data_IF_487150324202
#
_entry.id   IF_487150324202
#
_cell.length_a   1.000
_cell.length_b   1.000
_cell.length_c   1.000
_cell.angle_alpha   90.00
_cell.angle_beta   90.00
_cell.angle_gamma   90.00
#
_symmetry.space_group_name_H-M   'P 1'
#
loop_
_entity.id
_entity.type
_entity.pdbx_description
1 polymer ?
#
# COMPACT_ATOMS: atom_id res chain seq x y z
N UNK A 1 13.07 -1.11 11.27
CA UNK A 1 12.08 -0.82 9.75
C UNK A 1 10.85 -0.38 10.90
N UNK A 2 9.63 -0.69 11.06
CA UNK A 2 9.02 -0.45 11.78
C UNK A 2 8.69 0.81 12.04
N UNK A 3 9.35 1.32 13.25
CA UNK A 3 10.08 2.13 13.84
C UNK A 3 10.67 3.12 12.75
N UNK A 4 11.55 2.76 11.57
CA UNK A 4 11.67 3.92 10.55
C UNK A 4 10.65 4.17 9.76
N UNK A 5 9.72 3.40 9.43
CA UNK A 5 8.21 4.12 8.54
C UNK A 5 7.62 4.58 9.28
N UNK A 6 7.29 4.69 10.51
CA UNK A 6 6.89 5.59 12.17
C UNK A 6 7.46 6.72 11.80
N UNK A 7 9.35 7.39 11.69
CA UNK A 7 9.39 8.41 11.76
C UNK A 7 9.60 9.48 10.78
N UNK A 8 9.77 8.27 9.60
CA UNK A 8 9.34 8.90 7.90
C UNK A 8 7.86 9.35 7.97
N UNK A 9 6.79 9.08 8.55
CA UNK A 9 5.63 9.33 8.68
C UNK A 9 5.29 8.73 6.49
N UNK A 10 5.40 7.18 7.05
CA UNK A 10 5.28 6.39 5.90
C UNK A 10 2.93 6.81 5.34
N UNK A 11 2.63 6.21 7.09
CA UNK A 11 1.27 6.65 6.95
C UNK A 11 0.25 8.17 6.01
N UNK A 12 1.15 8.95 6.58
CA UNK A 12 0.82 10.25 5.98
C UNK A 12 1.51 10.06 4.75
N UNK A 13 2.37 9.50 3.78
CA UNK A 13 2.41 9.78 2.38
C UNK A 13 1.59 9.16 2.08
N UNK A 14 0.80 8.32 2.13
CA UNK A 14 0.34 6.91 1.98
C UNK A 14 -1.11 8.34 1.95
N UNK A 15 -1.92 8.51 2.78
CA UNK A 15 -2.73 9.23 2.74
C UNK A 15 -3.15 10.35 1.98
N UNK A 16 -1.46 11.04 1.40
CA UNK A 16 -1.82 12.19 0.74
C UNK A 16 -1.88 11.62 -1.00
N UNK A 17 -2.14 10.41 -1.43
CA UNK A 17 -1.91 10.28 -2.48
C UNK A 17 -3.14 10.08 -3.32
N UNK A 18 -2.77 11.48 -4.58
CA UNK A 18 -3.95 11.96 -5.37
C UNK A 18 -4.33 10.75 -6.52
N UNK A 19 -5.36 9.52 -5.87
CA UNK A 19 -5.62 8.48 -7.00
C UNK A 19 -6.82 9.01 -7.96
N UNK A 20 -7.12 9.98 -7.96
CA UNK A 20 -8.11 10.39 -9.29
C UNK A 20 -6.82 10.73 -10.00
N UNK A 21 -5.78 11.69 -9.98
CA UNK A 21 -5.38 11.82 -11.14
C UNK A 21 -4.32 11.15 -11.66
N UNK A 22 -4.67 8.88 -11.43
CA UNK A 22 -3.99 8.02 -11.91
C UNK A 22 -4.96 7.77 -12.30
N UNK A 23 -6.55 7.45 -12.19
CA UNK A 23 -7.67 6.99 -12.38
C UNK A 23 -8.67 7.23 -13.71
N UNK A 24 -8.15 6.76 -14.83
CA UNK A 24 -8.89 7.13 -16.40
C UNK A 24 -10.30 6.93 -16.14
N UNK A 25 -10.74 8.44 -15.64
CA UNK A 25 -12.34 8.24 -14.83
C UNK A 25 -12.77 8.51 -15.96
N UNK A 26 -12.62 9.11 -17.09
CA UNK A 26 -13.10 9.85 -18.08
C UNK A 26 -13.88 8.46 -19.33
N UNK A 27 -13.52 7.19 -19.01
CA UNK A 27 -13.81 6.14 -19.58
C UNK A 27 -14.91 5.68 -18.98
N UNK A 28 -15.10 5.49 -17.40
CA UNK A 28 -15.88 4.85 -16.39
C UNK A 28 -17.54 4.64 -16.55
N UNK A 29 -17.90 6.25 -17.04
CA UNK A 29 -19.39 6.69 -17.42
C UNK A 29 -19.92 5.63 -18.71
N UNK A 30 -20.59 4.81 -18.15
CA UNK A 30 -21.86 3.88 -19.49
C UNK A 30 -22.32 5.16 -20.15
N UNK A 31 -22.50 4.16 -21.37
CA UNK A 31 -23.14 5.16 -22.17
C UNK A 31 -24.69 5.43 -21.57
N UNK A 32 -25.42 5.57 -20.76
CA UNK A 32 -26.89 5.45 -20.07
C UNK A 32 -26.66 6.50 -19.30
N UNK A 33 -25.45 6.42 -18.48
CA UNK A 33 -25.02 7.69 -17.33
C UNK A 33 -24.74 8.97 -18.45
N UNK A 34 -24.26 9.46 -19.27
CA UNK A 34 -23.82 10.37 -19.80
C UNK A 34 -24.96 11.20 -19.98
N UNK A 35 -26.17 10.50 -20.69
CA UNK A 35 -27.48 11.38 -21.12
C UNK A 35 -28.33 11.83 -19.60
N UNK A 36 -27.72 11.40 -18.75
CA UNK A 36 -28.52 11.43 -17.61
C UNK A 36 -27.55 13.12 -16.89
N UNK A 37 -26.01 13.01 -17.12
CA UNK A 37 -25.90 14.10 -16.89
C UNK A 37 -25.30 15.18 -17.64
N UNK A 38 -26.37 15.18 -18.96
CA UNK A 38 -26.21 16.46 -19.56
C UNK A 38 -28.16 16.71 -19.41
N UNK A 39 -29.16 15.68 -19.19
CA UNK A 39 -30.48 15.89 -19.39
C UNK A 39 -30.79 16.67 -17.87
N UNK A 40 -30.16 16.59 -16.55
CA UNK A 40 -30.95 16.86 -15.14
C UNK A 40 -30.18 18.21 -14.74
N UNK A 41 -28.82 18.87 -15.23
CA UNK A 41 -28.34 19.84 -13.90
C UNK A 41 -28.17 21.14 -14.84
N UNK A 42 -28.19 21.95 -14.23
CA UNK A 42 -27.95 23.03 -14.16
C UNK A 42 -26.25 23.35 -14.42
N UNK A 43 -26.08 23.47 -15.32
CA UNK A 43 -24.28 23.35 -15.72
C UNK A 43 -23.11 24.45 -14.48
N UNK A 44 -23.91 24.49 -13.27
CA UNK A 44 -23.29 25.50 -12.41
C UNK A 44 -22.84 24.51 -11.25
N UNK A 45 -23.03 23.49 -10.96
CA UNK A 45 -22.22 22.09 -10.21
C UNK A 45 -21.22 21.04 -10.95
N UNK A 46 -20.29 21.60 -11.61
CA UNK A 46 -19.30 20.12 -11.44
C UNK A 46 -18.54 20.10 -9.93
N UNK A 47 -19.57 19.49 -9.58
CA UNK A 47 -19.26 18.21 -8.44
C UNK A 47 -18.15 17.65 -8.55
N UNK A 48 -17.20 17.66 -8.44
CA UNK A 48 -16.13 16.70 -8.72
C UNK A 48 -16.07 15.50 -7.94
N UNK A 49 -15.89 14.01 -8.40
CA UNK A 49 -15.85 12.54 -7.70
C UNK A 49 -14.27 13.07 -6.58
N UNK A 50 -14.10 13.07 -5.36
CA UNK A 50 -13.43 12.69 -4.69
C UNK A 50 -13.24 11.33 -3.98
N UNK A 51 -11.88 11.11 -4.02
CA UNK A 51 -11.30 9.72 -3.49
C UNK A 51 -10.31 9.67 -2.75
N UNK A 52 -10.52 9.35 -1.83
CA UNK A 52 -9.76 10.00 -0.64
C UNK A 52 -9.41 8.18 0.14
N UNK A 53 -8.04 8.38 0.56
CA UNK A 53 -7.30 7.74 1.96
C UNK A 53 -6.99 8.03 3.09
N UNK A 54 -8.29 7.04 4.12
CA UNK A 54 -7.80 7.47 5.71
C UNK A 54 -7.36 6.06 6.27
N UNK A 55 -7.51 6.46 7.59
CA UNK A 55 -6.97 5.65 8.63
C UNK A 55 -5.99 4.71 8.47
N UNK A 56 -4.99 5.48 7.46
CA UNK A 56 -3.74 4.13 7.00
C UNK A 56 -3.04 3.48 8.48
N UNK A 57 -2.98 2.50 8.16
CA UNK A 57 -2.12 1.69 9.77
C UNK A 57 -1.25 0.81 8.38
N UNK A 58 0.70 0.98 9.32
CA UNK A 58 1.03 -0.21 8.64
C UNK A 58 1.43 -0.61 10.18
N UNK A 59 1.32 -2.14 9.82
CA UNK A 59 1.54 -3.34 10.61
C UNK A 59 2.75 -4.21 10.23
N UNK A 60 3.99 -4.42 10.93
CA UNK A 60 5.36 -5.06 10.67
C UNK A 60 4.80 -6.36 11.33
N UNK A 61 4.95 -7.79 10.36
CA UNK A 61 4.12 -8.78 10.96
C UNK A 61 5.69 -9.89 12.27
N UNK A 62 6.62 -9.22 11.48
CA UNK A 62 8.02 -9.69 11.52
C UNK A 62 9.38 -9.41 10.65
N UNK A 63 10.37 -9.98 10.90
CA UNK A 63 11.56 -10.00 10.00
C UNK A 63 12.18 -11.27 10.04
N UNK A 64 11.77 -12.40 9.22
CA UNK A 64 12.07 -13.32 8.48
C UNK A 64 14.00 -13.94 8.47
N UNK A 65 14.18 -14.65 7.88
CA UNK A 65 15.79 -14.85 8.59
C UNK A 65 15.63 -16.37 7.55
N UNK A 66 16.56 -16.35 6.79
CA UNK A 66 17.15 -17.74 5.90
C UNK A 66 18.11 -17.61 6.03
N UNK A 67 19.04 -18.89 6.99
CA UNK A 67 20.43 -19.29 6.85
C UNK A 67 20.61 -20.48 5.86
N UNK A 68 21.67 -20.15 5.37
CA UNK A 68 23.17 -19.55 5.20
C UNK A 68 23.26 -18.52 4.72
N UNK A 69 22.36 -18.25 3.84
CA UNK A 69 22.65 -17.03 2.88
C UNK A 69 22.28 -15.37 3.71
N UNK A 70 22.08 -15.39 4.72
CA UNK A 70 22.45 -13.70 5.26
C UNK A 70 20.76 -12.55 4.43
N UNK A 71 19.87 -13.58 4.34
CA UNK A 71 18.89 -13.58 4.02
C UNK A 71 17.87 -12.63 4.76
N UNK A 72 16.76 -11.65 4.61
CA UNK A 72 16.17 -11.01 5.81
C UNK A 72 14.66 -10.67 4.46
N UNK A 73 13.88 -10.91 4.85
CA UNK A 73 12.21 -10.74 4.57
C UNK A 73 11.25 -10.26 5.56
N UNK A 74 10.96 -9.04 5.17
CA UNK A 74 10.19 -8.36 6.24
C UNK A 74 8.52 -8.14 5.29
N UNK A 75 7.73 -9.15 5.80
CA UNK A 75 6.20 -8.60 5.74
C UNK A 75 5.56 -7.27 6.33
N UNK A 76 4.94 -6.82 5.47
CA UNK A 76 4.18 -5.47 6.44
C UNK A 76 3.23 -5.67 5.65
N UNK A 77 1.94 -5.56 6.86
CA UNK A 77 0.82 -5.23 6.70
C UNK A 77 -0.10 -4.18 6.81
N UNK A 78 -0.03 -3.18 5.36
CA UNK A 78 -1.01 -1.93 5.62
C UNK A 78 -2.57 -1.93 5.24
N UNK A 79 -3.22 -1.42 6.30
CA UNK A 79 -4.47 -1.04 6.29
C UNK A 79 -5.02 0.07 5.52
N UNK A 80 -6.52 0.38 5.72
CA UNK A 80 -6.67 1.67 5.07
C UNK A 80 -8.13 1.73 5.06
N UNK A 81 -8.64 2.92 5.06
CA UNK A 81 -10.07 2.91 4.11
C UNK A 81 -10.09 3.68 3.00
N UNK A 82 -11.04 3.71 2.01
CA UNK A 82 -11.32 4.60 0.44
C UNK A 82 -12.67 5.21 1.02
N UNK A 83 -12.48 6.78 0.87
CA UNK A 83 -13.80 7.12 1.28
C UNK A 83 -14.07 7.78 -0.31
N UNK A 84 -14.96 7.36 -1.04
CA UNK A 84 -15.73 7.70 -1.90
C UNK A 84 -16.69 8.92 -1.89
N UNK A 85 -16.72 10.04 -2.04
CA UNK A 85 -17.25 10.98 -2.08
C UNK A 85 -17.80 11.70 -3.57
N UNK A 86 -19.01 11.22 -3.87
CA UNK A 86 -20.18 11.05 -4.64
C UNK A 86 -20.81 12.53 -5.05
N UNK A 87 -20.60 13.34 -6.29
CA UNK A 87 -21.37 14.52 -6.57
C UNK A 87 -22.98 14.90 -5.80
N UNK A 88 -23.30 14.03 -6.30
CA UNK A 88 -25.08 13.44 -5.67
C UNK A 88 -25.64 13.02 -5.09
N UNK A 89 -24.70 12.65 -3.70
CA UNK A 89 -25.09 11.86 -3.08
C UNK A 89 -24.37 12.48 -1.55
N UNK A 90 -24.44 12.94 -0.52
CA UNK A 90 -23.88 13.59 0.81
C UNK A 90 -23.30 12.47 1.37
N UNK A 91 -23.49 11.26 1.02
CA UNK A 91 -23.21 10.14 2.01
C UNK A 91 -21.91 10.03 1.26
N UNK A 92 -20.84 9.25 2.43
CA UNK A 92 -18.96 9.39 2.01
C UNK A 92 -19.71 7.49 1.94
N UNK A 93 -19.01 7.21 1.23
CA UNK A 93 -19.27 5.43 0.48
C UNK A 93 -17.67 4.94 0.69
N UNK A 94 -17.59 4.00 2.50
CA UNK A 94 -16.35 3.91 2.73
C UNK A 94 -16.16 2.05 2.62
N UNK A 95 -14.88 2.06 2.36
CA UNK A 95 -14.46 0.65 1.49
C UNK A 95 -13.34 0.46 2.70
N UNK A 96 -13.06 -0.82 3.59
CA UNK A 96 -11.87 -1.13 4.23
C UNK A 96 -11.17 -2.16 3.19
N UNK A 97 -9.35 -1.69 3.21
CA UNK A 97 -8.58 -2.54 2.11
C UNK A 97 -7.51 -2.75 3.36
N UNK A 98 -7.27 -4.22 2.67
CA UNK A 98 -5.95 -4.71 3.44
C UNK A 98 -5.13 -5.28 2.56
N UNK A 99 -4.05 -5.01 2.30
CA UNK A 99 -2.83 -5.29 1.65
C UNK A 99 -1.58 -5.62 2.17
N UNK A 100 -1.02 -7.06 1.75
CA UNK A 100 0.32 -6.95 1.92
C UNK A 100 2.06 -6.30 1.18
N UNK A 101 2.78 -6.06 1.83
CA UNK A 101 3.86 -5.76 1.42
C UNK A 101 5.38 -6.45 1.70
N UNK A 102 5.77 -6.78 0.60
CA UNK A 102 7.06 -7.78 1.05
C UNK A 102 8.14 -6.62 1.07
N UNK A 103 9.25 -6.96 1.80
CA UNK A 103 10.31 -6.41 1.42
C UNK A 103 11.76 -7.62 2.02
N UNK A 104 12.38 -7.81 1.01
CA UNK A 104 13.40 -8.67 0.67
C UNK A 104 14.88 -7.56 1.00
N UNK A 105 15.88 -8.21 1.52
CA UNK A 105 17.26 -7.48 1.77
C UNK A 105 18.24 -8.75 2.08
N UNK A 106 19.36 -7.99 2.26
CA UNK A 106 20.73 -9.13 2.21
C UNK A 106 22.21 -8.18 2.48
N UNK A 107 22.58 -8.88 3.45
CA UNK A 107 24.38 -8.43 3.46
C UNK A 107 25.23 -8.68 2.50
N UNK A 108 25.60 -7.00 1.98
CA UNK A 108 26.60 -7.81 0.91
C UNK A 108 27.83 -7.06 1.02
N UNK A 109 28.87 -7.12 0.13
CA UNK A 109 30.11 -6.35 0.66
C UNK A 109 30.66 -5.35 -0.26
N UNK A 110 30.74 -4.11 0.46
CA UNK A 110 30.94 -2.61 -0.69
C UNK A 110 32.37 -3.09 -0.98
N UNK A 111 32.72 -2.12 -2.17
CA UNK A 111 34.23 -1.72 -2.64
C UNK A 111 35.33 -1.98 -1.44
N UNK A 112 34.74 -1.75 -0.55
CA UNK A 112 36.11 -1.24 0.79
C UNK A 112 36.08 -2.50 1.87
N UNK A 113 35.06 -3.83 1.35
CA UNK A 113 34.86 -4.90 2.20
C UNK A 113 33.89 -4.81 3.42
N UNK A 114 33.53 -4.00 3.72
CA UNK A 114 32.71 -3.04 4.70
C UNK A 114 31.23 -4.03 4.04
N UNK A 115 30.91 -4.87 5.26
CA UNK A 115 29.30 -5.34 5.25
C UNK A 115 28.19 -4.09 5.16
N UNK A 116 27.36 -3.81 4.55
CA UNK A 116 26.47 -3.33 4.05
C UNK A 116 25.20 -4.06 4.12
N UNK A 117 23.67 -3.78 4.50
CA UNK A 117 22.43 -4.03 4.64
C UNK A 117 22.13 -3.81 3.13
N UNK A 118 21.78 -4.29 2.24
CA UNK A 118 21.41 -4.16 0.76
C UNK A 118 19.71 -4.55 0.31
N UNK A 119 19.38 -3.51 0.05
CA UNK A 119 17.72 -3.69 -0.14
C UNK A 119 17.29 -4.43 -1.46
N UNK A 120 16.58 -5.65 -1.42
CA UNK A 120 16.11 -6.29 -2.77
C UNK A 120 15.22 -6.15 -3.19
N UNK A 121 14.24 -7.21 -3.44
CA UNK A 121 12.70 -6.81 -4.48
C UNK A 121 11.85 -6.34 -2.88
N UNK A 122 11.32 -5.25 -3.39
CA UNK A 122 10.23 -4.68 -2.61
C UNK A 122 8.96 -4.64 -3.33
N UNK A 123 7.62 -5.04 -2.76
CA UNK A 123 6.80 -5.70 -3.73
C UNK A 123 5.59 -5.21 -2.77
N UNK A 124 3.96 -5.30 -3.78
CA UNK A 124 2.77 -5.35 -2.99
C UNK A 124 2.75 -6.98 -3.54
N UNK A 125 1.90 -7.46 -2.36
CA UNK A 125 1.66 -8.66 -2.50
C UNK A 125 0.15 -8.79 -3.18
N UNK A 126 -0.03 -9.34 -4.20
CA UNK A 126 -1.74 -9.51 -4.90
C UNK A 126 -1.64 -10.03 -3.57
N UNK A 127 -3.23 -9.21 -3.56
CA UNK A 127 -4.15 -9.31 -2.13
C UNK A 127 -4.96 -9.97 -2.67
N UNK A 128 -4.60 -11.46 -1.56
CA UNK A 128 -5.24 -12.85 -1.51
C UNK A 128 -7.02 -12.74 -1.26
N UNK A 129 -7.65 -12.91 -2.18
CA UNK A 129 -9.18 -12.75 -1.73
C UNK A 129 -9.61 -12.91 -0.56
N UNK A 130 -9.67 -11.40 -0.35
CA UNK A 130 -10.72 -10.81 0.66
C UNK A 130 -10.49 -9.41 0.87
N UNK A 131 -10.39 -8.59 0.11
CA UNK A 131 -10.74 -7.06 -0.19
C UNK A 131 -12.41 -7.10 -0.02
N UNK A 132 -12.52 -6.89 1.56
CA UNK A 132 -13.99 -6.91 1.47
C UNK A 132 -14.08 -5.29 1.89
N UNK A 133 -14.15 -5.19 0.56
CA UNK A 133 -15.07 -3.79 0.11
C UNK A 133 -16.44 -3.61 0.75
N UNK A 134 -16.90 -3.63 2.07
CA UNK A 134 -17.91 -3.58 2.40
C UNK A 134 -18.67 -2.90 2.28
N UNK A 135 -19.96 -3.00 1.45
CA UNK A 135 -20.21 -1.76 0.61
C UNK A 135 -21.71 -1.62 1.30
N UNK A 136 -21.67 -0.25 2.36
CA UNK A 136 -22.70 0.60 2.75
C UNK A 136 -23.55 0.73 1.86
N UNK A 137 -24.96 0.58 2.13
CA UNK A 137 -25.91 0.88 1.24
C UNK A 137 -25.93 2.04 0.09
N UNK A 138 -25.05 0.64 -1.40
CA UNK A 138 -24.73 1.24 -2.63
C UNK A 138 -26.34 1.43 -3.41
N UNK A 139 -26.56 3.21 -3.99
CA UNK A 139 -27.95 2.95 -4.57
C UNK A 139 -27.15 2.32 -6.27
N UNK A 140 -28.35 1.27 -6.66
CA UNK A 140 -28.43 0.88 -7.51
C UNK A 140 -27.67 0.83 -8.72
N UNK A 141 -27.86 2.00 -9.22
CA UNK A 141 -27.61 3.10 -10.32
C UNK A 141 -26.12 2.91 -10.39
N UNK A 142 -25.60 3.02 -9.40
CA UNK A 142 -24.36 3.32 -9.24
C UNK A 142 -23.24 2.16 -9.08
N UNK A 143 -23.73 0.74 -9.26
CA UNK A 143 -22.97 -0.22 -8.97
C UNK A 143 -22.19 -0.74 -9.29
N UNK A 144 -22.03 -0.47 -11.20
CA UNK A 144 -21.22 -0.36 -12.14
C UNK A 144 -20.39 0.41 -12.38
N UNK A 145 -20.35 1.87 -11.67
CA UNK A 145 -19.57 3.01 -11.80
C UNK A 145 -18.57 2.72 -10.68
N UNK A 146 -19.25 2.43 -9.42
CA UNK A 146 -18.16 2.50 -8.53
C UNK A 146 -17.38 0.52 -8.16
N UNK A 147 -18.05 -0.48 -9.35
CA UNK A 147 -17.19 -1.74 -9.89
C UNK A 147 -16.13 -1.64 -10.59
N UNK A 148 -15.75 -0.62 -11.24
CA UNK A 148 -15.21 0.07 -12.41
C UNK A 148 -13.92 0.93 -11.73
N UNK A 149 -14.46 1.63 -11.12
CA UNK A 149 -13.49 2.38 -10.29
C UNK A 149 -12.43 1.35 -8.98
N UNK A 150 -13.66 0.55 -8.14
CA UNK A 150 -12.85 -0.36 -7.28
C UNK A 150 -11.51 -0.98 -7.95
N UNK A 151 -12.12 -1.84 -9.27
CA UNK A 151 -10.94 -2.63 -9.86
C UNK A 151 -10.20 -1.94 -10.68
N UNK A 152 -9.99 -0.43 -11.25
CA UNK A 152 -8.75 0.43 -11.62
C UNK A 152 -8.29 0.75 -10.33
N UNK A 153 -8.76 0.89 -9.20
CA UNK A 153 -8.24 1.39 -7.29
C UNK A 153 -6.80 -0.14 -7.10
N UNK A 154 -7.78 -1.31 -7.50
CA UNK A 154 -6.69 -2.28 -7.01
C UNK A 154 -5.88 -2.08 -7.90
N UNK A 155 -5.79 -2.14 -9.41
CA UNK A 155 -4.58 -2.21 -10.13
C UNK A 155 -3.42 -0.59 -10.00
N UNK A 156 -3.93 0.06 -9.24
CA UNK A 156 -3.39 1.78 -9.17
C UNK A 156 -2.74 1.90 -7.85
N UNK A 157 -3.00 0.89 -6.60
CA UNK A 157 -2.90 1.40 -5.48
C UNK A 157 -1.38 0.87 -5.15
N UNK A 158 -1.42 -0.66 -5.55
CA UNK A 158 -0.53 -1.52 -5.39
C UNK A 158 0.91 -0.27 -5.69
N UNK A 159 1.03 -0.19 -7.06
CA UNK A 159 2.15 0.49 -7.70
C UNK A 159 2.55 1.96 -6.56
N UNK A 160 1.32 2.88 -6.49
CA UNK A 160 1.50 4.26 -5.28
C UNK A 160 2.18 3.49 -4.28
N UNK A 161 1.73 2.74 -3.98
CA UNK A 161 2.30 2.33 -1.99
C UNK A 161 3.36 2.07 -2.31
N UNK A 162 3.92 1.09 -3.21
CA UNK A 162 5.44 0.75 -3.25
C UNK A 162 6.17 2.09 -3.65
N UNK A 163 5.83 2.84 -4.60
CA UNK A 163 6.56 4.33 -5.05
C UNK A 163 6.83 5.10 -3.66
N UNK A 164 5.96 5.01 -2.96
CA UNK A 164 6.21 5.79 -1.86
C UNK A 164 6.91 5.29 -0.64
N UNK A 165 6.47 4.13 -0.33
CA UNK A 165 7.03 2.69 0.93
C UNK A 165 8.51 1.95 0.51
N UNK A 166 8.62 1.42 -0.45
CA UNK A 166 10.04 1.03 -0.83
C UNK A 166 11.16 1.77 -0.53
N UNK A 167 10.76 2.84 -1.36
CA UNK A 167 11.90 3.91 -0.98
C UNK A 167 12.27 4.13 0.41
N UNK A 168 11.07 4.51 1.23
CA UNK A 168 11.77 4.66 2.65
C UNK A 168 12.27 3.46 3.28
N UNK A 169 11.96 2.12 2.88
CA UNK A 169 12.46 1.03 3.44
C UNK A 169 13.83 0.80 2.83
N UNK A 170 14.37 1.03 1.62
CA UNK A 170 15.37 1.35 1.55
C UNK A 170 16.77 2.45 2.34
N UNK A 171 16.55 3.39 2.51
CA UNK A 171 16.48 4.29 3.31
C UNK A 171 17.18 3.81 4.94
N UNK A 172 15.73 3.11 5.57
CA UNK A 172 15.68 2.81 6.58
C UNK A 172 16.97 1.34 6.55
N UNK A 173 16.61 0.96 5.98
CA UNK A 173 18.24 -0.49 5.75
C UNK A 173 19.14 0.41 5.65
N UNK A 174 19.65 1.57 5.07
CA UNK A 174 20.89 2.04 4.73
C UNK A 174 21.53 2.82 6.39
N UNK A 175 20.25 3.17 7.46
CA UNK A 175 20.23 3.59 8.17
C UNK A 175 20.55 2.62 9.62
N UNK A 176 20.68 1.41 9.27
CA UNK A 176 21.12 0.26 10.37
C UNK A 176 21.95 -0.17 10.56
N UNK A 177 22.57 -0.10 11.88
CA UNK A 177 23.45 -0.53 11.94
C UNK A 177 24.01 -1.93 11.96
N UNK A 178 24.82 -2.79 10.79
CA UNK A 178 25.53 -3.27 10.65
C UNK A 178 25.95 -4.40 11.77
N UNK A 179 26.26 -3.82 12.58
CA UNK A 179 26.83 -4.44 13.93
C UNK A 179 25.79 -5.33 14.97
N UNK A 180 24.69 -4.65 14.86
CA UNK A 180 23.33 -4.91 15.60
C UNK A 180 22.81 -6.17 14.96
N UNK A 181 22.97 -5.97 13.17
CA UNK A 181 22.18 -7.05 12.55
C UNK A 181 22.96 -8.46 12.81
N UNK A 182 24.60 -8.08 12.55
CA UNK A 182 25.52 -9.22 12.87
C UNK A 182 25.11 -10.05 14.21
N UNK A 183 24.81 -9.29 14.85
CA UNK A 183 24.40 -9.26 16.54
C UNK A 183 23.43 -10.21 16.72
N UNK A 184 22.63 -9.95 15.53
CA UNK A 184 21.12 -10.83 15.45
C UNK A 184 21.44 -12.31 14.68
N UNK A 185 22.05 -12.14 13.73
CA UNK A 185 22.28 -13.11 12.75
C UNK A 185 23.16 -13.83 13.54
N UNK A 186 24.27 -13.72 14.62
CA UNK A 186 24.92 -15.05 15.26
C UNK A 186 23.87 -15.66 16.29
N UNK A 187 23.37 -14.79 17.02
CA UNK A 187 22.12 -15.06 18.34
C UNK A 187 21.26 -16.08 17.49
N UNK A 188 20.65 -15.94 16.40
CA UNK A 188 19.74 -16.17 15.88
C UNK A 188 20.31 -17.88 15.28
N UNK A 189 21.62 -17.86 14.71
CA UNK A 189 22.05 -19.11 13.96
C UNK A 189 22.78 -20.10 15.32
N UNK A 190 22.80 -19.24 16.33
CA UNK A 190 23.26 -20.34 17.72
C UNK A 190 22.13 -21.14 18.08
N UNK A 191 21.19 -20.20 18.30
CA UNK A 191 19.95 -21.29 18.56
C UNK A 191 19.01 -22.37 18.14
N UNK A 192 19.46 -21.99 16.75
CA UNK A 192 19.04 -23.35 15.60
C UNK A 192 19.98 -24.24 15.49
N UNK A 193 21.60 -23.76 16.45
CA UNK A 193 22.50 -25.12 16.24
C UNK A 193 22.08 -25.91 17.61
N UNK A 194 21.39 -25.08 18.68
CA UNK A 194 21.50 -25.73 20.00
C UNK A 194 19.98 -26.68 19.96
N UNK A 195 19.51 -26.32 18.99
CA UNK A 195 18.24 -27.59 18.69
C UNK A 195 18.21 -29.07 18.02
N UNK A 196 19.40 -29.27 17.75
CA UNK A 196 19.96 -30.57 16.55
C UNK A 196 20.38 -30.93 17.44
#
# INVERSE_FOLDING_TARGET
>A
IAQGLLKHNAEGRIQSMRLLDRLNVSGMAAPGMVGWLIGGMNFQQQQEISINITNVQLDCDGIQMAFPKEWFSANITLKFDIEFQLPFNSNIIKTHARMGLASESWLEKDEFGRRELVMGRCHMEPSSEDSSMSTEAVPPKMKHFLHNIRESLGKVIPNLVESQVCPLIAEILRQLDVKLLKGLVEQVAAHNLGQA
#
